data_IF_524596312509
#
_entry.id   IF_524596312509
#
_cell.length_a   1.000
_cell.length_b   1.000
_cell.length_c   1.000
_cell.angle_alpha   90.00
_cell.angle_beta   90.00
_cell.angle_gamma   90.00
#
_symmetry.space_group_name_H-M   'P 1'
#
loop_
_entity.id
_entity.type
_entity.pdbx_description
1 polymer ?
#
# COMPACT_ATOMS: atom_id res chain seq x y z
N UNK A 1 -26.02 3.54 6.94
CA UNK A 1 -25.11 4.38 5.93
C UNK A 1 -24.04 5.73 6.49
N UNK A 2 -23.09 5.84 5.92
CA UNK A 2 -22.28 6.83 5.68
C UNK A 2 -23.17 7.91 4.58
N UNK A 3 -23.23 8.93 5.89
CA UNK A 3 -24.22 9.97 4.14
C UNK A 3 -23.09 10.89 3.92
N UNK A 4 -22.40 11.19 2.41
CA UNK A 4 -21.41 11.62 2.03
C UNK A 4 -22.06 12.78 0.94
N UNK A 5 -21.88 14.07 1.92
CA UNK A 5 -22.28 15.49 1.13
C UNK A 5 -21.02 16.27 0.75
N UNK A 6 -20.86 16.85 -0.11
CA UNK A 6 -20.69 17.40 -1.13
C UNK A 6 -19.71 17.49 -1.79
N UNK A 7 -20.08 17.99 -3.46
CA UNK A 7 -18.96 17.75 -4.60
C UNK A 7 -18.03 16.23 -5.59
N UNK A 8 -18.29 16.77 -6.46
CA UNK A 8 -18.09 14.84 -7.44
C UNK A 8 -16.38 14.93 -6.49
N UNK A 9 -15.62 15.58 -6.92
CA UNK A 9 -14.27 15.18 -6.02
C UNK A 9 -13.96 14.53 -4.96
N UNK A 10 -15.08 14.84 -3.90
CA UNK A 10 -14.64 14.37 -2.67
C UNK A 10 -15.49 13.08 -2.67
N UNK A 11 -16.33 12.82 -3.59
CA UNK A 11 -16.68 11.35 -3.19
C UNK A 11 -16.11 10.45 -4.02
N UNK A 12 -15.53 11.12 -5.39
CA UNK A 12 -14.52 10.41 -6.09
C UNK A 12 -13.31 9.93 -5.28
N UNK A 13 -12.65 10.60 -4.47
CA UNK A 13 -11.32 10.48 -3.64
C UNK A 13 -12.45 9.51 -2.60
N UNK A 14 -13.08 9.52 -1.72
CA UNK A 14 -13.70 8.40 -0.81
C UNK A 14 -13.52 7.05 -1.23
N UNK A 15 -14.46 7.37 -2.78
CA UNK A 15 -14.97 5.70 -3.34
C UNK A 15 -12.96 5.22 -3.85
N UNK A 16 -12.31 6.07 -4.14
CA UNK A 16 -10.99 5.52 -4.36
C UNK A 16 -10.47 4.93 -3.42
N UNK A 17 -10.32 5.43 -2.43
CA UNK A 17 -9.47 5.16 -0.62
C UNK A 17 -10.32 3.81 -0.63
N UNK A 18 -11.70 3.67 -0.49
CA UNK A 18 -12.31 2.56 -0.23
C UNK A 18 -11.74 1.10 -0.93
N UNK A 19 -11.46 1.86 -2.67
CA UNK A 19 -10.78 0.55 -3.45
C UNK A 19 -9.47 0.36 -3.08
N UNK A 20 -8.55 1.35 -2.67
CA UNK A 20 -7.46 1.10 -2.05
C UNK A 20 -6.79 -0.24 -1.14
N UNK A 21 -7.74 0.10 -0.23
CA UNK A 21 -7.99 -1.41 0.94
C UNK A 21 -7.87 -2.51 0.18
N UNK A 22 -8.58 -2.95 -1.00
CA UNK A 22 -8.52 -4.22 -1.79
C UNK A 22 -7.39 -4.14 -2.68
N UNK A 23 -6.69 -3.37 -2.92
CA UNK A 23 -5.54 -3.68 -3.29
C UNK A 23 -4.13 -3.69 -2.73
N UNK A 24 -4.16 -3.31 -1.74
CA UNK A 24 -3.03 -3.16 -0.04
C UNK A 24 -3.61 -4.18 0.47
N UNK A 25 -4.82 -4.96 0.52
CA UNK A 25 -4.88 -6.37 1.31
C UNK A 25 -4.62 -7.67 0.46
N UNK A 26 -4.46 -7.02 -1.24
CA UNK A 26 -3.81 -8.17 -2.35
C UNK A 26 -2.24 -7.48 -2.53
N UNK A 27 -1.54 -6.60 -1.75
CA UNK A 27 -0.42 -6.51 -1.87
C UNK A 27 0.19 -5.95 -3.02
N UNK A 28 -0.56 -5.36 -3.86
CA UNK A 28 -0.85 -4.86 -5.33
C UNK A 28 -0.11 -3.03 -5.33
N UNK A 29 1.27 -2.80 -6.02
CA UNK A 29 0.84 -1.29 -5.48
C UNK A 29 -0.14 -0.66 -6.87
N UNK A 30 -0.24 0.13 -6.24
CA UNK A 30 -1.26 1.53 -6.90
C UNK A 30 -0.39 2.20 -7.65
N UNK A 31 -1.22 3.52 -8.24
CA UNK A 31 -0.75 4.50 -9.07
C UNK A 31 -0.64 5.38 -8.15
N UNK A 32 -0.67 6.45 -8.21
CA UNK A 32 -0.62 7.91 -7.61
C UNK A 32 -2.62 8.00 -6.99
N UNK A 33 -2.50 8.26 -6.01
CA UNK A 33 -4.23 8.08 -5.83
C UNK A 33 -4.96 9.44 -6.94
N UNK A 34 -4.43 10.37 -6.78
CA UNK A 34 -4.89 11.82 -7.39
C UNK A 34 -5.22 11.12 -8.76
N UNK A 35 -4.21 10.67 -9.50
CA UNK A 35 -4.74 9.70 -11.36
C UNK A 35 -6.47 8.81 -10.63
N UNK A 36 -5.61 7.91 -10.09
CA UNK A 36 -7.11 7.42 -9.80
C UNK A 36 -8.67 8.11 -9.57
N UNK A 37 -7.86 8.93 -8.38
CA UNK A 37 -9.33 10.28 -8.41
C UNK A 37 -9.57 10.48 -9.73
N UNK A 38 -8.65 11.31 -10.68
CA UNK A 38 -8.76 12.12 -11.91
C UNK A 38 -9.96 11.26 -12.88
N UNK A 39 -9.41 9.92 -13.27
CA UNK A 39 -9.83 8.68 -13.58
C UNK A 39 -11.27 8.43 -12.99
N UNK A 40 -11.99 8.15 -12.39
CA UNK A 40 -12.93 8.47 -11.87
C UNK A 40 -13.96 9.51 -12.51
N UNK A 41 -13.21 10.33 -12.04
CA UNK A 41 -14.17 11.72 -12.15
C UNK A 41 -14.48 12.08 -13.80
N UNK A 42 -13.73 11.46 -14.74
CA UNK A 42 -13.46 11.50 -16.08
C UNK A 42 -14.43 10.61 -16.12
N UNK A 43 -14.58 9.48 -15.82
CA UNK A 43 -15.08 8.16 -16.15
C UNK A 43 -16.44 8.59 -15.81
N UNK A 44 -16.99 9.35 -14.87
CA UNK A 44 -18.67 10.22 -14.35
C UNK A 44 -18.91 11.15 -14.98
N UNK A 45 -17.84 11.72 -15.71
CA UNK A 45 -18.08 12.67 -16.54
C UNK A 45 -18.94 12.79 -18.22
N UNK A 46 -17.91 11.28 -18.56
CA UNK A 46 -18.36 10.61 -19.80
C UNK A 46 -19.88 10.36 -19.58
N UNK A 47 -20.08 9.51 -18.56
CA UNK A 47 -21.56 9.09 -18.36
C UNK A 47 -22.50 9.69 -17.60
N UNK A 48 -22.23 11.37 -17.31
CA UNK A 48 -23.14 12.34 -17.30
C UNK A 48 -23.19 12.76 -19.04
N UNK A 49 -22.73 12.75 -19.93
CA UNK A 49 -22.47 12.86 -21.31
C UNK A 49 -22.96 12.54 -21.85
N UNK A 50 -22.91 11.01 -21.56
CA UNK A 50 -24.34 9.75 -22.43
C UNK A 50 -25.54 10.15 -21.89
N UNK A 51 -25.86 10.09 -20.71
CA UNK A 51 -27.05 10.20 -19.60
C UNK A 51 -27.97 11.19 -20.35
N UNK A 52 -26.82 12.22 -20.49
CA UNK A 52 -27.71 13.97 -21.35
C UNK A 52 -28.16 13.59 -22.86
N UNK A 53 -27.35 12.55 -23.25
CA UNK A 53 -27.84 12.24 -24.71
C UNK A 53 -28.86 10.84 -24.77
N UNK A 54 -29.12 10.33 -23.48
CA UNK A 54 -29.69 8.99 -24.13
C UNK A 54 -31.33 8.78 -24.48
N UNK A 55 -31.96 10.08 -25.03
CA UNK A 55 -32.92 9.98 -25.73
C UNK A 55 -33.02 10.42 -27.15
N UNK A 56 -31.83 10.21 -27.50
CA UNK A 56 -30.93 10.29 -28.91
C UNK A 56 -30.74 9.49 -29.24
N UNK A 57 -31.18 8.69 -31.21
CA UNK A 57 -31.03 7.64 -31.61
C UNK A 57 -30.19 7.77 -32.99
N UNK A 58 -28.77 7.31 -32.93
CA UNK A 58 -28.03 7.53 -33.57
C UNK A 58 -26.65 6.25 -33.74
N UNK A 59 -26.23 5.90 -34.60
CA UNK A 59 -25.04 4.93 -34.52
C UNK A 59 -23.65 5.39 -33.83
N UNK A 60 -23.73 6.51 -33.61
CA UNK A 60 -22.08 7.20 -32.70
C UNK A 60 -22.43 7.28 -31.63
N UNK A 61 -24.07 7.46 -31.27
CA UNK A 61 -24.61 7.28 -29.71
C UNK A 61 -24.58 6.19 -29.22
N UNK A 62 -25.14 4.67 -29.97
CA UNK A 62 -24.82 3.50 -29.53
C UNK A 62 -23.22 3.39 -29.62
N UNK A 63 -22.22 3.37 -30.63
CA UNK A 63 -21.28 3.42 -30.32
C UNK A 63 -20.19 3.79 -29.15
N UNK A 64 -20.94 5.09 -28.83
CA UNK A 64 -20.23 5.94 -27.23
C UNK A 64 -20.57 5.23 -26.28
N UNK A 65 -21.81 4.57 -26.30
CA UNK A 65 -22.00 3.85 -25.30
C UNK A 65 -21.60 2.57 -24.81
N UNK A 66 -21.47 1.82 -25.92
CA UNK A 66 -20.72 0.20 -25.99
C UNK A 66 -19.24 0.77 -25.53
N UNK A 67 -18.70 1.56 -26.39
CA UNK A 67 -17.28 1.89 -25.63
C UNK A 67 -17.10 2.30 -24.21
N UNK A 68 -18.50 2.83 -23.91
CA UNK A 68 -18.29 3.37 -22.29
C UNK A 68 -18.23 1.70 -21.28
N UNK A 69 -19.35 1.37 -22.07
CA UNK A 69 -19.74 -0.05 -20.83
C UNK A 69 -18.25 -1.20 -20.97
N UNK A 70 -17.17 -0.60 -22.26
CA UNK A 70 -16.18 -1.44 -21.66
C UNK A 70 -15.35 -1.08 -21.30
N UNK A 71 -15.10 0.20 -20.87
CA UNK A 71 -14.35 1.17 -20.37
C UNK A 71 -14.33 1.07 -19.14
N UNK A 72 -16.03 0.84 -18.02
CA UNK A 72 -16.43 0.11 -17.05
C UNK A 72 -16.03 -0.87 -16.40
N UNK A 73 -15.54 -1.70 -17.49
CA UNK A 73 -14.77 -3.11 -16.92
C UNK A 73 -13.20 -2.76 -16.52
N UNK A 74 -12.34 -1.68 -17.26
CA UNK A 74 -11.24 -1.42 -16.38
C UNK A 74 -11.24 -0.25 -15.42
N UNK A 75 -12.70 0.20 -14.99
CA UNK A 75 -12.49 1.27 -14.23
C UNK A 75 -11.63 1.14 -12.75
N UNK A 76 -11.84 0.14 -12.18
CA UNK A 76 -10.98 -0.32 -10.72
C UNK A 76 -9.62 -0.86 -11.25
N UNK A 77 -9.18 -0.83 -12.49
CA UNK A 77 -7.59 -1.41 -12.59
C UNK A 77 -6.64 -0.23 -12.00
N UNK A 78 -6.58 -0.01 -10.65
CA UNK A 78 -5.77 0.86 -10.47
C UNK A 78 -4.34 0.55 -10.02
N UNK A 79 -3.96 -0.27 -10.49
CA UNK A 79 -2.49 -1.12 -10.19
C UNK A 79 -1.69 -0.13 -10.82
N UNK A 80 -0.47 0.12 -10.30
CA UNK A 80 0.53 0.73 -10.84
C UNK A 80 1.18 0.10 -12.06
N UNK A 81 1.51 0.66 -12.97
CA UNK A 81 1.65 -0.11 -14.69
C UNK A 81 3.04 -0.75 -14.46
N UNK A 82 3.93 -0.71 -13.24
CA UNK A 82 4.94 -1.73 -13.14
C UNK A 82 4.81 -2.86 -11.71
N UNK A 83 3.63 -2.92 -11.40
CA UNK A 83 3.03 -3.55 -10.22
C UNK A 83 3.10 -4.76 -10.62
N UNK A 84 3.03 -5.69 -12.13
CA UNK A 84 3.36 -6.86 -12.10
C UNK A 84 5.22 -6.95 -12.57
N UNK A 85 6.11 -6.42 -12.02
CA UNK A 85 7.11 -6.60 -11.75
C UNK A 85 7.70 -6.71 -10.19
N UNK A 86 6.95 -5.83 -9.63
CA UNK A 86 6.93 -5.90 -8.07
C UNK A 86 6.39 -7.36 -6.84
N UNK A 87 5.41 -7.28 -8.08
CA UNK A 87 5.18 -9.15 -7.24
C UNK A 87 5.68 -9.90 -7.59
N UNK A 88 5.83 -10.68 -6.38
CA UNK A 88 7.29 -11.85 -6.05
C UNK A 88 6.42 -13.31 -6.68
N UNK A 89 4.99 -12.95 -6.04
CA UNK A 89 4.35 -14.49 -6.11
C UNK A 89 3.53 -14.37 -7.35
N UNK A 90 3.66 -15.88 -8.18
CA UNK A 90 3.19 -15.97 -9.53
C UNK A 90 1.52 -15.90 -9.37
N UNK A 91 0.90 -16.56 -8.28
CA UNK A 91 -0.24 -16.26 -7.90
C UNK A 91 -1.11 -14.91 -7.89
N UNK A 92 -0.88 -14.04 -7.27
CA UNK A 92 -0.77 -12.35 -7.65
C UNK A 92 -0.62 -12.20 -8.33
N UNK A 93 0.07 -12.46 -9.43
CA UNK A 93 0.75 -11.93 -10.47
C UNK A 93 -0.13 -11.99 -11.29
N UNK A 94 -0.57 -13.57 -11.21
CA UNK A 94 -2.16 -14.15 -12.25
C UNK A 94 -3.15 -13.71 -11.80
N UNK A 95 -3.49 -13.35 -10.73
CA UNK A 95 -4.16 -12.86 -10.18
C UNK A 95 -4.74 -11.60 -10.70
N UNK A 96 -3.61 -10.52 -10.70
CA UNK A 96 -4.21 -9.38 -11.22
C UNK A 96 -4.07 -9.15 -13.06
N UNK A 97 -3.49 -10.04 -13.84
CA UNK A 97 -3.52 -10.71 -15.02
C UNK A 97 -5.17 -11.20 -15.38
N UNK A 98 -5.54 -11.75 -14.07
CA UNK A 98 -7.29 -12.07 -14.78
C UNK A 98 -7.74 -10.85 -14.36
N UNK A 99 -7.80 -10.08 -13.41
CA UNK A 99 -8.78 -8.80 -13.56
C UNK A 99 -8.77 -7.87 -14.70
N UNK A 100 -7.63 -8.54 -15.46
CA UNK A 100 -7.24 -7.19 -16.76
C UNK A 100 -8.32 -8.43 -18.12
N UNK A 101 -8.64 -9.69 -17.63
CA UNK A 101 -9.13 -9.84 -18.93
C UNK A 101 -10.70 -10.12 -19.16
N UNK A 102 -11.22 -9.88 -19.80
CA UNK A 102 -12.94 -9.57 -19.95
C UNK A 102 -13.72 -10.29 -19.10
N UNK A 103 -14.71 -10.77 -18.97
CA UNK A 103 -15.37 -11.01 -17.98
C UNK A 103 -14.79 -11.34 -16.30
N UNK A 104 -13.61 -11.16 -16.36
CA UNK A 104 -12.87 -11.22 -14.87
C UNK A 104 -13.19 -12.66 -14.26
N UNK A 105 -12.95 -13.52 -14.54
CA UNK A 105 -12.54 -15.05 -14.34
C UNK A 105 -12.45 -15.45 -12.86
N UNK A 106 -11.84 -14.73 -11.46
CA UNK A 106 -11.12 -14.81 -10.37
C UNK A 106 -11.95 -13.83 -9.07
N UNK A 107 -11.89 -13.66 -8.64
CA UNK A 107 -12.05 -13.48 -7.08
C UNK A 107 -10.96 -13.70 -6.30
N UNK A 108 -10.54 -12.66 -5.38
CA UNK A 108 -9.71 -12.72 -4.64
C UNK A 108 -10.36 -13.51 -3.01
N UNK A 109 -9.80 -15.07 -3.30
CA UNK A 109 -9.98 -15.88 -2.12
C UNK A 109 -9.13 -15.71 -1.06
N UNK A 110 -9.39 -14.99 -0.18
CA UNK A 110 -8.76 -15.30 1.30
C UNK A 110 -7.28 -14.68 1.43
N UNK A 111 -7.32 -14.10 2.75
CA UNK A 111 -5.90 -13.53 3.09
C UNK A 111 -4.68 -14.49 3.20
N UNK A 112 -3.69 -14.42 2.38
CA UNK A 112 -2.37 -15.66 2.73
C UNK A 112 -2.06 -15.30 3.96
N UNK A 113 -2.21 -15.71 4.82
CA UNK A 113 -1.83 -16.05 6.19
C UNK A 113 -0.26 -16.34 6.47
N UNK A 114 0.03 -17.90 5.88
CA UNK A 114 1.18 -17.75 5.62
C UNK A 114 2.43 -16.92 5.21
N UNK A 115 1.84 -16.18 4.42
CA UNK A 115 3.07 -14.80 3.46
C UNK A 115 3.04 -13.80 4.69
N UNK A 116 2.09 -13.77 5.10
CA UNK A 116 2.03 -12.30 6.22
C UNK A 116 2.78 -12.66 7.70
N UNK A 117 2.85 -13.84 8.42
CA UNK A 117 3.56 -14.21 9.45
C UNK A 117 5.02 -14.10 8.71
N UNK A 118 5.75 -14.72 7.81
CA UNK A 118 6.74 -14.51 7.23
C UNK A 118 6.99 -13.06 7.16
N UNK A 119 6.63 -12.69 6.49
CA UNK A 119 6.56 -10.95 6.57
C UNK A 119 6.98 -10.02 7.67
N UNK A 120 6.20 -10.54 8.46
CA UNK A 120 6.28 -9.81 9.78
C UNK A 120 7.87 -10.40 10.79
N UNK A 121 7.61 -11.39 10.44
CA UNK A 121 9.47 -11.87 11.06
C UNK A 121 10.06 -11.38 10.58
N UNK A 122 10.38 -10.94 9.25
CA UNK A 122 11.34 -10.72 8.71
C UNK A 122 11.64 -8.85 8.92
N UNK A 123 10.40 -8.18 8.89
CA UNK A 123 10.15 -6.49 9.55
C UNK A 123 10.46 -6.60 10.56
N UNK A 124 10.06 -7.61 11.95
CA UNK A 124 10.66 -7.29 12.98
C UNK A 124 12.56 -7.69 12.99
N UNK A 125 12.85 -8.47 12.50
CA UNK A 125 14.31 -8.63 12.38
C UNK A 125 14.70 -7.27 11.91
N UNK A 126 14.67 -6.87 11.29
CA UNK A 126 14.93 -6.24 10.55
C UNK A 126 15.43 -4.59 11.29
N UNK A 127 13.95 -4.54 12.10
CA UNK A 127 13.94 -3.60 12.90
C UNK A 127 14.54 -3.41 14.10
N UNK A 128 14.81 -4.81 14.84
CA UNK A 128 15.63 -5.02 16.24
C UNK A 128 17.21 -5.00 15.09
N UNK A 129 17.20 -5.01 13.71
CA UNK A 129 19.16 -5.06 13.56
C UNK A 129 19.31 -3.70 13.55
N UNK A 130 18.40 -3.13 13.02
CA UNK A 130 18.44 -1.36 13.47
C UNK A 130 18.53 -0.69 14.58
N UNK A 131 17.66 -1.17 15.72
CA UNK A 131 18.05 -0.56 16.77
C UNK A 131 19.13 -0.90 16.93
N UNK A 132 19.59 -1.77 16.92
CA UNK A 132 21.14 -2.96 17.75
C UNK A 132 22.31 -1.82 16.61
N UNK A 133 21.94 -1.41 15.29
CA UNK A 133 23.06 -0.44 14.95
C UNK A 133 22.74 0.94 15.72
N UNK A 134 21.64 1.55 15.98
CA UNK A 134 21.54 2.80 16.30
C UNK A 134 21.97 2.89 17.75
N UNK A 135 21.88 1.66 18.50
CA UNK A 135 22.27 1.73 20.01
C UNK A 135 23.80 1.57 20.01
N UNK A 136 24.26 1.05 19.06
CA UNK A 136 25.76 0.85 18.85
C UNK A 136 26.97 2.41 18.36
N UNK A 137 25.93 2.99 17.59
CA UNK A 137 26.12 4.10 17.63
C UNK A 137 25.88 5.31 18.64
N UNK A 138 25.09 5.17 19.50
CA UNK A 138 24.64 5.93 21.02
C UNK A 138 25.92 5.74 21.19
N UNK A 139 26.32 4.23 21.42
CA UNK A 139 27.18 4.22 22.65
C UNK A 139 28.99 4.38 21.90
N UNK A 140 28.91 4.95 21.16
CA UNK A 140 30.16 5.14 20.29
C UNK A 140 31.03 6.42 20.80
N UNK A 141 31.86 6.44 21.40
CA UNK A 141 32.63 7.67 22.20
C UNK A 141 32.97 7.98 20.81
N UNK A 142 32.87 9.68 20.91
CA UNK A 142 33.60 10.25 19.71
C UNK A 142 34.76 10.49 19.50
N UNK A 143 35.21 9.31 19.14
CA UNK A 143 36.89 9.67 18.82
C UNK A 143 37.40 10.70 17.45
N UNK A 144 37.01 11.88 17.84
CA UNK A 144 37.55 12.57 16.71
C UNK A 144 38.78 13.35 17.43
N UNK A 145 39.86 12.50 16.97
CA UNK A 145 41.17 12.89 17.25
C UNK A 145 42.35 11.89 16.63
N UNK A 146 42.35 11.09 16.30
CA UNK A 146 43.97 10.36 15.87
C UNK A 146 44.67 11.08 15.15
N UNK A 147 45.04 12.38 15.50
CA UNK A 147 46.33 12.95 14.85
C UNK A 147 47.45 12.64 15.55
N UNK A 148 48.29 11.04 14.40
CA UNK A 148 49.78 10.80 14.87
C UNK A 148 50.04 11.24 13.39
N UNK A 149 50.75 12.28 12.92
CA UNK A 149 52.16 12.51 12.62
C UNK A 149 52.74 13.67 12.83
N UNK A 150 54.20 14.07 13.66
CA UNK A 150 55.14 15.08 13.12
C UNK A 150 55.28 16.29 14.05
N UNK A 151 56.55 16.17 14.97
CA UNK A 151 57.57 17.02 14.79
C UNK A 151 57.03 18.50 14.77
N UNK A 152 57.57 18.64 16.46
CA UNK A 152 58.62 20.25 17.00
C UNK A 152 58.26 21.59 17.00
N UNK A 153 58.51 22.19 18.19
CA UNK A 153 58.86 23.34 18.15
C UNK A 153 57.64 24.61 18.30
N UNK A 154 57.67 24.97 19.62
CA UNK A 154 57.31 26.57 20.53
C UNK A 154 56.39 27.50 20.14
N UNK A 155 56.11 28.11 21.25
CA UNK A 155 55.57 29.30 21.91
C UNK A 155 54.03 29.60 21.64
N UNK A 156 53.27 29.67 22.94
CA UNK A 156 52.56 30.82 23.76
C UNK A 156 51.09 31.66 23.02
N UNK A 157 50.39 31.38 23.42
CA UNK A 157 49.34 32.06 24.20
C UNK A 157 47.85 32.62 23.61
N UNK A 158 47.07 32.68 24.80
CA UNK A 158 45.56 33.26 24.92
C UNK A 158 44.66 32.47 24.40
N UNK A 159 43.77 32.70 25.12
CA UNK A 159 42.16 31.95 25.35
C UNK A 159 41.05 33.42 24.56
N UNK A 160 39.59 32.78 24.89
CA UNK A 160 39.01 32.25 24.47
C UNK A 160 37.64 33.04 23.69
N UNK A 161 36.68 32.32 23.30
CA UNK A 161 34.68 32.50 23.41
C UNK A 161 34.79 32.56 21.27
N UNK A 162 33.43 32.08 21.41
CA UNK A 162 32.26 31.91 21.81
C UNK A 162 31.12 30.76 21.39
N UNK A 163 30.05 30.40 22.49
CA UNK A 163 28.81 29.96 21.64
C UNK A 163 28.21 29.91 21.04
N UNK A 164 27.03 29.46 20.51
CA UNK A 164 25.96 28.74 21.20
C UNK A 164 24.93 28.08 20.35
N UNK A 165 24.68 26.95 21.35
CA UNK A 165 23.17 26.33 20.67
C UNK A 165 22.21 26.01 19.46
N UNK A 166 21.32 25.36 19.10
CA UNK A 166 20.59 24.61 19.83
C UNK A 166 19.37 23.55 18.69
N UNK A 167 19.71 22.41 19.65
CA UNK A 167 18.68 20.77 19.25
C UNK A 167 17.01 21.61 19.74
N UNK A 168 16.31 20.90 18.89
CA UNK A 168 14.89 20.46 19.70
C UNK A 168 14.59 19.03 19.26
N UNK A 169 14.68 18.01 20.57
CA UNK A 169 13.68 17.08 20.08
C UNK A 169 12.39 17.14 20.61
N UNK A 170 11.57 15.78 20.06
CA UNK A 170 10.14 15.80 20.31
C UNK A 170 10.13 14.35 20.78
N UNK A 171 9.82 13.91 21.96
CA UNK A 171 9.68 12.93 22.69
C UNK A 171 8.03 12.26 21.71
N UNK A 172 7.61 11.69 21.53
CA UNK A 172 6.52 10.11 21.53
C UNK A 172 6.65 9.18 22.35
N UNK A 173 6.25 9.07 23.43
CA UNK A 173 5.89 7.91 23.86
C UNK A 173 5.10 6.87 23.44
N UNK A 174 5.05 5.72 23.03
CA UNK A 174 3.82 4.56 23.09
C UNK A 174 3.91 3.43 24.10
N UNK A 175 2.42 3.25 24.49
CA UNK A 175 2.31 2.71 25.65
C UNK A 175 1.70 1.55 24.93
N UNK A 176 2.56 0.34 25.32
CA UNK A 176 2.29 -1.15 24.23
C UNK A 176 1.75 -2.22 25.70
N UNK A 177 0.39 -2.72 25.24
CA UNK A 177 0.09 -3.84 26.42
C UNK A 177 0.66 -4.67 26.08
N UNK A 178 0.51 -5.90 27.03
CA UNK A 178 1.24 -7.20 26.68
C UNK A 178 0.47 -8.33 26.48
N UNK A 179 1.05 -9.06 25.93
CA UNK A 179 -0.06 -10.06 24.81
C UNK A 179 -0.48 -11.24 26.21
N UNK A 180 -1.64 -11.82 25.42
CA UNK A 180 -2.55 -12.85 26.20
C UNK A 180 -1.97 -13.90 25.97
N UNK A 181 -1.53 -15.12 27.34
CA UNK A 181 -1.24 -16.85 27.25
C UNK A 181 -1.77 -17.38 26.34
N UNK A 182 -1.15 -18.16 25.22
CA UNK A 182 -1.50 -19.61 24.60
C UNK A 182 -2.38 -20.47 25.48
N UNK A 183 -3.86 -21.18 24.83
CA UNK A 183 -4.45 -21.79 25.17
C UNK A 183 -3.99 -22.75 24.26
N UNK A 184 -3.99 -24.24 24.55
CA UNK A 184 -3.68 -25.32 23.61
C UNK A 184 -4.73 -25.90 22.73
N UNK A 185 -4.79 -25.99 21.67
CA UNK A 185 -6.17 -26.69 20.67
C UNK A 185 -5.62 -28.24 20.60
N UNK A 186 -6.51 -28.86 20.32
CA UNK A 186 -6.45 -30.40 20.28
C UNK A 186 -6.64 -30.40 18.84
N UNK A 187 -6.40 -31.21 18.01
CA UNK A 187 -6.36 -31.97 16.89
C UNK A 187 -7.99 -32.01 16.35
N UNK A 188 -8.05 -31.01 15.27
CA UNK A 188 -9.65 -31.33 14.76
C UNK A 188 -9.55 -31.99 12.97
N UNK A 189 -9.95 -33.20 13.09
CA UNK A 189 -10.08 -34.07 11.83
C UNK A 189 -10.81 -32.98 10.37
N UNK A 190 -9.89 -33.13 9.37
CA UNK A 190 -10.21 -33.04 8.50
C UNK A 190 -11.18 -33.98 7.27
N UNK A 191 -12.60 -33.15 7.51
CA UNK A 191 -13.69 -34.05 6.91
C UNK A 191 -13.70 -33.04 5.12
N UNK A 192 -13.06 -33.55 3.95
CA UNK A 192 -13.27 -33.06 2.82
C UNK A 192 -14.56 -33.73 2.56
N UNK A 193 -15.64 -32.51 2.38
CA UNK A 193 -16.87 -33.06 1.39
C UNK A 193 -16.35 -32.00 0.49
N UNK A 194 -16.84 -33.05 -0.81
CA UNK A 194 -16.77 -32.26 -1.95
C UNK A 194 -18.13 -32.39 -2.69
N UNK A 195 -18.97 -30.67 -2.24
CA UNK A 195 -20.07 -30.66 -3.23
C UNK A 195 -19.59 -29.92 -4.57
N UNK A 196 -20.33 -30.94 -5.82
CA UNK A 196 -20.06 -31.01 -7.11
C UNK A 196 -21.72 -30.19 -7.07
N UNK A 197 -21.23 -29.22 -7.44
CA UNK A 197 -22.88 -28.03 -7.91
C UNK A 197 -23.40 -28.83 -8.94
N UNK A 198 -24.54 -29.37 -9.03
CA UNK A 198 -25.39 -30.05 -10.17
C UNK A 198 -25.70 -28.97 -10.89
N UNK A 199 -25.19 -28.94 -12.70
CA UNK A 199 -26.12 -27.74 -13.19
C UNK A 199 -27.66 -28.03 -13.30
N UNK A 200 -28.22 -26.58 -13.36
CA UNK A 200 -29.36 -26.47 -13.34
C UNK A 200 -29.90 -25.93 -14.53
N UNK A 201 -30.45 -26.67 -15.62
CA UNK A 201 -30.81 -26.39 -17.06
C UNK A 201 -30.71 -24.70 -17.57
#
# INVERSE_FOLDING_TARGET
MRTVNLVVRASAALAVRECCIFWEKARISIRAIQHCIDNLINSYNEWRSLQKNSTKVGESYRLKEYDFKNKLNLLFDIAHSDALKFIKIDVDRQFVLNQRLPGRPRCLLGKNITGTVKENRNVQRKLNESNRKDNYNKDRPSTASLNFIQFDSTLENESPESSDSSELEMNISLEIEPPPKKKKKMPRKNYYYIKTSRSFR
#
